data_IF_247402322922
#
_entry.id   IF_247402322922
#
_cell.length_a   1.000
_cell.length_b   1.000
_cell.length_c   1.000
_cell.angle_alpha   90.00
_cell.angle_beta   90.00
_cell.angle_gamma   90.00
#
_symmetry.space_group_name_H-M   'P 1'
#
loop_
_entity.id
_entity.type
_entity.pdbx_description
1 polymer ?
#
# COMPACT_ATOMS: atom_id res chain seq x y z
N UNK A 1 -46.80 -19.61 4.05
CA UNK A 1 -46.20 -20.55 3.08
C UNK A 1 -45.22 -19.58 2.18
N UNK A 2 -45.95 -18.62 1.19
CA UNK A 2 -45.61 -17.69 0.22
C UNK A 2 -44.58 -17.29 0.64
N UNK A 3 -44.22 -16.48 2.42
CA UNK A 3 -43.08 -15.39 2.84
C UNK A 3 -42.07 -16.51 2.80
N UNK A 4 -42.26 -17.18 3.40
CA UNK A 4 -40.96 -18.48 3.69
C UNK A 4 -40.31 -19.24 2.70
N UNK A 5 -40.99 -19.42 1.47
CA UNK A 5 -40.14 -19.86 -0.04
C UNK A 5 -39.04 -18.53 -0.30
N UNK A 6 -39.92 -17.24 -0.18
CA UNK A 6 -39.29 -16.00 -0.73
C UNK A 6 -37.83 -15.67 0.24
N UNK A 7 -37.97 -16.02 1.36
CA UNK A 7 -37.16 -15.92 2.46
C UNK A 7 -35.76 -16.45 1.52
N UNK A 8 -36.25 -18.02 1.70
CA UNK A 8 -35.34 -19.18 0.95
C UNK A 8 -34.80 -18.57 0.29
N UNK A 9 -35.10 -18.17 -1.10
CA UNK A 9 -34.44 -17.94 -2.22
C UNK A 9 -33.70 -16.78 -2.20
N UNK A 10 -34.24 -15.70 -1.13
CA UNK A 10 -33.06 -14.56 -1.00
C UNK A 10 -32.15 -15.23 0.25
N UNK A 11 -32.11 -16.01 0.67
CA UNK A 11 -31.02 -16.62 1.77
C UNK A 11 -29.83 -17.34 0.88
N UNK A 12 -30.64 -17.67 -0.09
CA UNK A 12 -29.77 -18.79 -1.29
C UNK A 12 -28.64 -17.68 -2.01
N UNK A 13 -29.53 -16.35 -2.78
CA UNK A 13 -28.85 -15.80 -3.48
C UNK A 13 -27.97 -14.86 -2.95
N UNK A 14 -28.32 -14.66 -1.34
CA UNK A 14 -27.39 -13.70 -0.48
C UNK A 14 -26.19 -14.46 -0.27
N UNK A 15 -25.78 -16.01 -0.27
CA UNK A 15 -25.09 -17.00 0.18
C UNK A 15 -24.09 -17.02 -0.87
N UNK A 16 -24.15 -16.28 -1.97
CA UNK A 16 -23.24 -16.74 -3.25
C UNK A 16 -22.65 -15.31 -3.42
N UNK A 17 -23.45 -14.05 -3.09
CA UNK A 17 -23.25 -12.66 -3.52
C UNK A 17 -22.57 -12.06 -2.81
N UNK A 18 -22.36 -12.47 -1.33
CA UNK A 18 -21.87 -11.93 -0.23
C UNK A 18 -20.24 -12.11 -0.34
N UNK A 19 -19.54 -13.15 -0.69
CA UNK A 19 -18.33 -13.51 -0.82
C UNK A 19 -17.24 -12.70 -2.05
N UNK A 20 -18.29 -12.85 -2.88
CA UNK A 20 -18.32 -12.01 -3.72
C UNK A 20 -17.83 -10.56 -3.96
N UNK A 21 -18.97 -9.90 -3.53
CA UNK A 21 -18.97 -8.44 -2.90
C UNK A 21 -18.04 -8.13 -2.16
N UNK A 22 -17.74 -8.78 -0.89
CA UNK A 22 -16.41 -8.70 -0.29
C UNK A 22 -14.99 -8.82 -0.88
N UNK A 23 -14.86 -9.41 -1.65
CA UNK A 23 -13.56 -9.81 -2.83
C UNK A 23 -13.63 -8.45 -3.33
N UNK A 24 -14.46 -7.80 -3.74
CA UNK A 24 -14.40 -6.53 -4.57
C UNK A 24 -14.50 -5.31 -3.98
N UNK A 25 -14.91 -5.11 -2.45
CA UNK A 25 -14.40 -3.89 -1.56
C UNK A 25 -12.91 -4.28 -1.61
N UNK A 26 -12.42 -5.17 -1.11
CA UNK A 26 -10.86 -5.50 -0.79
C UNK A 26 -10.25 -5.04 -2.00
N UNK A 27 -10.39 -5.75 -2.99
CA UNK A 27 -9.57 -4.67 -4.76
C UNK A 27 -9.27 -3.37 -4.66
N UNK A 28 -10.86 -2.64 -4.04
CA UNK A 28 -10.81 -1.48 -4.30
C UNK A 28 -10.34 -0.59 -3.00
N UNK A 29 -10.27 -1.03 -2.19
CA UNK A 29 -9.72 -0.17 -0.87
C UNK A 29 -8.10 -0.76 -1.45
N UNK A 30 -7.62 -1.82 -1.53
CA UNK A 30 -5.93 -1.71 -1.97
C UNK A 30 -5.78 -1.00 -3.16
N UNK A 31 -6.79 -0.68 -3.92
CA UNK A 31 -6.03 0.10 -5.02
C UNK A 31 -6.18 1.70 -4.65
N UNK A 32 -7.14 2.25 -3.89
CA UNK A 32 -7.29 3.35 -3.59
C UNK A 32 -5.37 3.49 -1.98
N UNK A 33 -5.75 2.46 -1.90
CA UNK A 33 -4.36 2.20 -0.96
C UNK A 33 -2.95 2.69 -1.28
N UNK A 34 -2.75 2.25 -2.67
CA UNK A 34 -1.51 2.51 -4.06
C UNK A 34 -1.65 3.59 -4.12
N UNK A 35 -3.17 4.01 -4.66
CA UNK A 35 -2.88 5.43 -5.14
C UNK A 35 -2.52 6.33 -4.32
N UNK A 36 -2.32 6.23 -2.78
CA UNK A 36 -1.84 6.95 -1.73
C UNK A 36 -0.54 6.96 -1.68
N UNK A 37 -0.05 5.62 -1.26
CA UNK A 37 1.14 5.74 -1.57
C UNK A 37 2.26 6.09 -3.00
N UNK A 38 1.65 6.43 -3.82
CA UNK A 38 2.00 6.88 -5.40
C UNK A 38 2.14 8.24 -5.07
N UNK A 39 0.79 8.75 -4.68
CA UNK A 39 0.59 9.76 -3.90
C UNK A 39 1.59 10.48 -3.10
N UNK A 40 2.53 10.12 -1.57
CA UNK A 40 2.92 10.38 -0.91
C UNK A 40 4.09 10.09 -1.51
N UNK A 41 4.68 9.03 -2.63
CA UNK A 41 5.93 9.26 -3.20
C UNK A 41 6.37 10.33 -3.70
N UNK A 42 5.15 10.77 -4.37
CA UNK A 42 5.19 11.97 -5.33
C UNK A 42 5.67 13.02 -4.71
N UNK A 43 5.02 13.20 -3.61
CA UNK A 43 5.67 14.42 -2.50
C UNK A 43 6.93 14.66 -1.80
N UNK A 44 6.98 13.55 -1.93
CA UNK A 44 8.73 12.99 -1.23
C UNK A 44 9.61 13.51 -2.25
N UNK A 45 9.18 13.17 -3.46
CA UNK A 45 9.97 12.89 -4.66
C UNK A 45 10.23 14.81 -4.96
N UNK A 46 9.06 15.32 -5.43
CA UNK A 46 9.00 16.45 -5.29
C UNK A 46 9.60 17.85 -3.96
N UNK A 47 9.46 17.26 -2.79
CA UNK A 47 10.37 17.80 -1.78
C UNK A 47 11.93 17.64 -2.24
N UNK A 48 12.40 16.41 -2.40
CA UNK A 48 13.52 16.03 -2.35
C UNK A 48 14.49 16.67 -3.40
N UNK A 49 13.46 17.31 -4.85
CA UNK A 49 14.27 18.26 -6.26
C UNK A 49 14.38 19.46 -5.38
N UNK A 50 13.46 20.07 -4.40
CA UNK A 50 14.01 21.05 -4.13
C UNK A 50 14.85 21.35 -2.96
N UNK A 51 14.84 20.41 -2.53
CA UNK A 51 15.59 20.67 -1.26
C UNK A 51 17.12 19.39 -0.73
N UNK A 52 17.03 18.93 -1.77
CA UNK A 52 18.48 17.84 -1.79
C UNK A 52 18.20 17.05 -1.12
N UNK A 53 17.62 16.85 -0.05
CA UNK A 53 17.36 15.85 0.66
C UNK A 53 15.65 15.22 1.31
N UNK A 54 15.81 14.31 1.73
CA UNK A 54 14.10 13.41 2.38
C UNK A 54 14.41 14.31 3.39
N UNK A 55 12.60 15.02 3.97
CA UNK A 55 12.72 14.92 4.90
C UNK A 55 12.39 13.88 6.03
N UNK A 56 13.13 14.07 7.48
CA UNK A 56 13.39 13.22 7.68
C UNK A 56 12.18 12.26 8.53
N UNK A 57 12.31 11.12 8.44
CA UNK A 57 10.97 10.26 8.96
C UNK A 57 11.37 8.72 9.11
N UNK A 58 11.23 8.19 10.15
CA UNK A 58 10.96 6.74 10.82
C UNK A 58 10.41 6.02 11.39
N UNK A 59 9.57 5.50 10.32
CA UNK A 59 8.21 4.76 10.71
C UNK A 59 6.56 5.32 10.21
N UNK A 60 5.87 5.61 10.90
CA UNK A 60 4.42 6.18 11.17
C UNK A 60 4.71 7.68 11.69
N UNK A 61 3.67 8.05 11.09
CA UNK A 61 3.70 9.48 10.87
C UNK A 61 2.23 10.10 11.16
N UNK A 62 2.06 11.56 11.83
CA UNK A 62 0.90 12.47 11.82
C UNK A 62 0.41 13.71 11.57
N UNK A 63 0.00 14.38 12.22
CA UNK A 63 -0.02 15.68 11.66
C UNK A 63 0.84 16.34 12.24
N UNK A 64 0.91 16.63 13.58
CA UNK A 64 2.37 17.05 14.30
C UNK A 64 3.68 16.88 13.75
N UNK A 65 3.77 16.04 13.03
CA UNK A 65 5.26 15.27 13.03
C UNK A 65 5.89 16.18 11.87
N UNK A 66 7.03 16.59 12.14
CA UNK A 66 8.17 17.36 11.35
C UNK A 66 8.10 17.06 10.02
N UNK A 67 8.62 16.10 9.46
CA UNK A 67 7.85 15.15 8.35
C UNK A 67 6.12 15.70 7.53
N UNK A 68 5.42 15.70 8.42
CA UNK A 68 4.23 15.97 7.73
C UNK A 68 4.01 17.54 7.81
N UNK A 69 4.65 18.68 8.37
CA UNK A 69 5.01 19.27 8.30
C UNK A 69 5.64 20.16 6.91
N UNK A 70 6.84 19.06 6.85
CA UNK A 70 6.83 19.59 5.88
C UNK A 70 6.70 19.59 4.59
N UNK A 71 5.63 18.60 3.99
CA UNK A 71 5.17 17.97 3.00
C UNK A 71 3.92 18.74 3.07
N UNK A 72 3.07 18.89 4.21
CA UNK A 72 1.58 19.72 4.26
C UNK A 72 1.66 21.11 4.57
N UNK A 73 1.42 22.15 3.82
CA UNK A 73 0.36 22.31 2.77
C UNK A 73 1.05 22.23 1.41
N UNK A 74 2.22 22.72 0.87
CA UNK A 74 2.90 23.04 0.52
C UNK A 74 2.83 22.10 -1.04
N UNK A 75 3.56 20.96 -0.53
CA UNK A 75 3.27 19.88 -1.96
C UNK A 75 2.18 19.42 -1.93
N UNK A 76 1.75 18.93 -0.61
CA UNK A 76 0.59 18.24 -1.17
C UNK A 76 -0.96 19.27 0.14
N UNK A 77 -1.97 19.57 -0.57
CA UNK A 77 -3.03 19.86 0.48
C UNK A 77 -3.41 19.12 1.96
N UNK A 78 -3.14 18.17 1.35
CA UNK A 78 -3.57 16.90 3.37
C UNK A 78 -2.96 15.80 2.47
N UNK A 79 -1.52 14.84 3.24
CA UNK A 79 -1.23 14.41 3.19
C UNK A 79 -1.35 12.85 3.83
N UNK A 80 -1.81 11.57 3.03
CA UNK A 80 -2.66 10.55 3.79
C UNK A 80 -2.06 9.92 4.57
N UNK A 81 -2.60 9.88 6.16
CA UNK A 81 -2.08 9.43 7.02
C UNK A 81 -2.43 7.58 7.35
N UNK A 82 -3.50 7.21 6.59
CA UNK A 82 -3.95 5.81 6.91
C UNK A 82 -4.40 5.49 5.56
N UNK A 83 -4.14 3.84 5.26
CA UNK A 83 -4.68 3.26 4.69
C UNK A 83 -6.11 3.45 4.38
N UNK A 84 -6.85 2.10 3.37
CA UNK A 84 -8.30 2.45 3.46
C UNK A 84 -8.61 1.01 4.31
N UNK A 85 -7.89 0.08 5.08
CA UNK A 85 -8.67 -0.43 6.09
C UNK A 85 -7.99 0.63 7.67
N UNK A 86 -7.78 1.71 7.75
CA UNK A 86 -7.21 2.50 8.91
C UNK A 86 -5.89 1.90 9.22
N UNK A 87 -5.09 1.94 8.63
CA UNK A 87 -3.56 0.96 9.44
C UNK A 87 -2.81 2.59 8.83
N UNK A 88 -1.91 2.84 9.28
CA UNK A 88 -1.04 3.85 9.72
C UNK A 88 -0.46 3.63 8.42
N UNK A 89 0.24 4.58 7.21
CA UNK A 89 1.23 4.39 6.33
C UNK A 89 2.52 4.49 7.20
N UNK A 90 3.82 3.79 6.82
CA UNK A 90 4.60 3.84 7.27
C UNK A 90 6.00 4.52 5.97
N UNK A 91 6.77 5.13 6.38
CA UNK A 91 7.62 5.88 5.87
C UNK A 91 8.86 5.57 6.38
N UNK A 92 9.78 5.58 5.86
CA UNK A 92 11.08 5.19 6.03
C UNK A 92 12.21 6.24 5.32
N UNK A 93 12.99 7.18 5.73
CA UNK A 93 14.07 8.28 4.57
C UNK A 93 15.43 7.84 4.88
N UNK A 94 16.08 8.25 4.12
CA UNK A 94 17.10 8.82 4.10
C UNK A 94 17.97 7.18 4.91
N UNK A 95 18.91 7.47 5.69
CA UNK A 95 19.76 5.88 6.27
C UNK A 95 18.57 5.12 6.94
N UNK A 96 16.84 5.30 7.49
CA UNK A 96 16.36 4.95 7.96
C UNK A 96 15.73 3.55 7.01
N UNK A 97 15.85 3.83 5.21
CA UNK A 97 15.65 3.55 4.49
C UNK A 97 15.74 2.07 4.64
N UNK A 98 16.71 1.78 5.03
CA UNK A 98 17.44 -0.04 5.36
C UNK A 98 16.36 -0.97 5.43
N UNK A 99 14.90 -0.70 4.94
CA UNK A 99 13.60 -1.94 5.12
C UNK A 99 13.86 -2.96 4.38
N UNK A 100 13.24 -4.32 4.00
CA UNK A 100 13.29 -4.79 3.06
C UNK A 100 13.90 -5.27 2.25
N UNK A 101 15.24 -5.84 2.46
CA UNK A 101 16.38 -5.94 1.87
C UNK A 101 17.41 -4.91 1.28
N UNK A 102 17.05 -3.81 1.75
CA UNK A 102 17.29 -2.52 0.58
C UNK A 102 18.49 -2.22 1.94
N UNK A 103 20.20 -2.23 1.15
CA UNK A 103 21.11 -2.40 2.05
C UNK A 103 21.77 -0.49 1.50
N UNK A 104 22.72 -0.23 2.44
CA UNK A 104 23.14 1.07 2.15
C UNK A 104 22.56 2.27 1.81
N UNK A 105 21.02 2.58 1.96
CA UNK A 105 20.20 3.96 1.93
C UNK A 105 21.21 5.39 1.60
N UNK A 106 21.43 6.15 0.76
CA UNK A 106 21.93 7.12 0.28
C UNK A 106 20.47 8.61 1.15
N UNK A 107 20.68 9.66 1.32
CA UNK A 107 20.11 10.71 2.20
C UNK A 107 19.06 10.77 1.58
N UNK A 108 19.02 10.36 -0.26
CA UNK A 108 17.77 11.30 -0.85
C UNK A 108 16.82 10.08 -0.90
N UNK A 109 17.29 8.46 -0.90
CA UNK A 109 16.37 7.50 -0.56
C UNK A 109 15.21 7.51 0.22
N UNK A 110 14.08 6.79 -0.30
CA UNK A 110 12.68 6.88 1.06
C UNK A 110 12.15 5.45 0.88
N UNK A 111 11.29 5.25 1.04
CA UNK A 111 10.74 3.96 1.14
C UNK A 111 9.09 3.99 1.89
N UNK A 112 8.31 3.88 1.36
CA UNK A 112 6.56 4.04 1.76
C UNK A 112 6.13 2.75 1.65
N UNK A 113 5.66 2.50 2.59
CA UNK A 113 4.62 1.19 2.85
C UNK A 113 3.37 1.19 3.34
N UNK A 114 2.42 0.31 3.40
CA UNK A 114 1.18 0.00 3.86
C UNK A 114 0.86 -1.52 4.11
N UNK A 115 1.33 -1.78 5.37
CA UNK A 115 1.30 -3.22 6.11
C UNK A 115 -0.20 -4.05 5.75
N UNK A 116 -0.78 -4.01 4.68
CA UNK A 116 -2.17 -4.13 4.24
C UNK A 116 -3.36 -4.36 5.14
N UNK A 117 -4.48 -5.05 5.49
CA UNK A 117 -5.30 -5.11 5.54
C UNK A 117 -5.78 -5.63 7.25
N UNK A 118 -3.99 -6.68 7.54
CA UNK A 118 -3.93 -7.23 8.88
C UNK A 118 -2.99 -6.49 9.98
N UNK A 119 -2.43 -5.31 8.99
CA UNK A 119 -1.46 -4.17 9.72
C UNK A 119 0.01 -4.98 10.16
N UNK A 120 -0.05 -5.99 10.02
CA UNK A 120 1.20 -6.55 9.87
C UNK A 120 2.66 -6.64 9.24
N UNK A 121 3.61 -6.25 9.37
CA UNK A 121 4.93 -6.53 8.45
C UNK A 121 5.60 -7.99 7.76
N UNK A 122 5.24 -8.26 6.80
CA UNK A 122 5.79 -9.37 6.06
C UNK A 122 7.09 -9.52 5.76
N UNK A 123 7.44 -10.58 6.00
CA UNK A 123 8.99 -11.38 5.83
C UNK A 123 9.27 -10.86 4.46
N UNK A 124 9.01 -10.44 3.59
CA UNK A 124 9.56 -9.60 2.47
C UNK A 124 11.10 -9.37 2.04
N UNK A 125 11.52 -10.02 1.29
CA UNK A 125 13.12 -9.30 0.88
C UNK A 125 13.15 -9.01 -0.65
N UNK A 126 13.50 -7.66 -0.42
CA UNK A 126 14.17 -7.11 -2.15
C UNK A 126 14.72 -7.77 -2.92
N UNK A 127 15.15 -8.04 -3.97
CA UNK A 127 15.92 -8.39 -4.55
C UNK A 127 16.23 -7.76 -5.89
N UNK A 128 17.32 -7.24 -6.08
CA UNK A 128 17.58 -6.16 -7.51
C UNK A 128 17.53 -6.79 -8.62
N UNK A 129 17.65 -7.99 -8.60
CA UNK A 129 18.13 -9.19 -9.74
C UNK A 129 16.83 -9.93 -10.03
N UNK A 130 15.88 -9.86 -9.25
CA UNK A 130 14.39 -10.92 -9.48
C UNK A 130 13.06 -9.34 -9.58
N UNK A 131 13.14 -8.97 -10.67
CA UNK A 131 11.95 -8.04 -11.21
C UNK A 131 10.55 -8.14 -10.76
N UNK A 132 10.18 -9.59 -10.71
CA UNK A 132 8.60 -10.23 -10.43
C UNK A 132 8.49 -10.21 -9.16
N UNK A 133 9.89 -10.65 -8.46
CA UNK A 133 10.24 -11.18 -6.84
C UNK A 133 9.01 -10.76 -5.61
N UNK A 134 8.51 -9.31 -6.56
CA UNK A 134 7.91 -8.64 -5.31
C UNK A 134 6.21 -8.42 -5.56
N UNK A 135 6.20 -9.20 -7.03
CA UNK A 135 4.84 -9.16 -7.41
C UNK A 135 3.99 -10.72 -7.26
N UNK A 136 3.00 -10.26 -6.63
CA UNK A 136 1.86 -11.30 -6.16
C UNK A 136 0.38 -11.08 -6.67
N UNK A 137 0.11 -12.27 -6.38
CA UNK A 137 -1.87 -12.35 -7.13
C UNK A 137 -2.35 -12.31 -6.03
N UNK A 138 -3.80 -11.52 -6.75
CA UNK A 138 -4.78 -11.42 -5.50
C UNK A 138 -6.10 -12.80 -6.11
N UNK A 139 -5.65 -13.85 -5.35
CA UNK A 139 -6.39 -15.30 -5.37
C UNK A 139 -7.67 -15.42 -4.13
N UNK A 140 -6.75 -14.77 -3.03
CA UNK A 140 -7.51 -15.35 -1.55
C UNK A 140 -7.54 -14.07 -1.03
N UNK A 141 -8.69 -14.30 0.04
CA UNK A 141 -8.63 -13.23 0.75
C UNK A 141 -7.62 -12.74 1.89
N UNK A 142 -6.49 -13.76 1.96
CA UNK A 142 -5.22 -13.43 2.56
C UNK A 142 -4.25 -12.76 2.04
N UNK A 143 -4.50 -12.38 0.84
CA UNK A 143 -3.62 -12.02 -0.39
C UNK A 143 -3.38 -9.95 -0.14
N UNK A 144 -4.60 -9.96 0.74
CA UNK A 144 -4.72 -8.27 1.07
C UNK A 144 -4.08 -7.96 2.12
N UNK A 145 -3.47 -9.12 2.54
CA UNK A 145 -2.89 -8.79 3.80
C UNK A 145 -1.32 -8.58 3.52
N UNK A 146 -0.68 -8.68 2.29
CA UNK A 146 0.62 -8.81 2.17
C UNK A 146 0.90 -7.08 2.35
N UNK A 147 1.57 -6.64 2.01
CA UNK A 147 2.63 -5.46 2.18
C UNK A 147 2.54 -5.16 0.75
N UNK A 148 2.27 -3.89 0.35
CA UNK A 148 2.34 -3.07 -0.70
C UNK A 148 3.62 -1.80 -0.33
N UNK A 149 4.32 -1.94 -0.70
CA UNK A 149 5.72 -1.29 -0.86
C UNK A 149 6.55 -0.59 -1.63
N UNK A 150 6.62 0.97 -1.75
CA UNK A 150 7.18 1.45 -2.93
C UNK A 150 8.99 1.73 -2.25
N UNK A 151 9.67 1.93 -3.08
CA UNK A 151 10.59 2.66 -2.45
C UNK A 151 11.96 3.27 -4.08
N UNK A 152 11.68 4.98 -3.73
CA UNK A 152 12.50 5.74 -4.70
C UNK A 152 11.23 6.03 -5.45
N UNK A 153 10.40 5.90 -5.75
CA UNK A 153 8.85 5.89 -6.45
C UNK A 153 8.74 4.98 -7.50
N UNK A 154 9.65 3.73 -7.17
CA UNK A 154 9.16 2.53 -7.85
C UNK A 154 8.79 1.24 -7.07
N UNK A 155 7.37 0.41 -7.62
CA UNK A 155 7.30 -0.40 -7.27
C UNK A 155 7.89 -1.37 -6.60
N UNK A 156 8.10 -1.82 -5.21
CA UNK A 156 8.90 -2.98 -4.89
C UNK A 156 8.14 -4.45 -4.29
N UNK A 157 6.87 -3.83 -3.82
CA UNK A 157 6.10 -5.20 -3.98
C UNK A 157 4.51 -4.62 -3.99
N UNK A 158 3.93 -5.47 -5.05
CA UNK A 158 2.96 -4.92 -5.12
C UNK A 158 1.90 -6.09 -6.01
N UNK A 159 0.51 -5.78 -6.11
CA UNK A 159 -0.25 -6.66 -6.89
C UNK A 159 0.04 -6.82 -8.15
N UNK A 160 0.75 -7.93 -8.89
CA UNK A 160 0.84 -8.26 -10.21
C UNK A 160 -0.62 -8.17 -11.11
N UNK A 161 -0.50 -7.50 -12.71
CA UNK A 161 -1.66 -7.90 -13.53
C UNK A 161 -1.17 -9.82 -13.56
N UNK A 162 -2.15 -10.66 -13.66
CA UNK A 162 -2.35 -11.77 -14.61
C UNK A 162 -1.83 -11.78 -15.50
N UNK A 163 -0.65 -11.77 -16.12
CA UNK A 163 -0.07 -12.03 -17.62
C UNK A 163 -1.27 -13.27 -17.96
N UNK A 164 -1.63 -13.22 -18.97
CA UNK A 164 -2.36 -14.02 -20.04
C UNK A 164 -0.96 -14.16 -20.31
N UNK A 165 -0.55 -15.41 -19.85
CA UNK A 165 0.44 -15.80 -21.16
C UNK A 165 -0.38 -16.68 -21.89
N UNK A 166 -0.31 -16.38 -23.44
CA UNK A 166 -1.12 -16.57 -24.39
C UNK A 166 -1.17 -18.28 -24.59
N UNK A 167 -2.02 -18.89 -25.08
CA UNK A 167 -1.71 -20.12 -25.61
C UNK A 167 -0.53 -20.33 -26.84
#
# INVERSE_FOLDING_TARGET
>A
VELLIVVAIIGILASIAVPNFMTSVHRAKQKSTMKDIVSISTVITDYVTDNESTPAQDGTYNGSTDFYKALSPFYIKVLPITDKWGNDFRVWTGESANHYGISNPTLNDFLVASFGRDNKQDSFFFRPNDPEGGSFLLTRMSDFNKDLIMWNGSWIRRPGIRSRRGC
#
